data_IF_927502232821
#
_entry.id   IF_927502232821
#
_cell.length_a   1.000
_cell.length_b   1.000
_cell.length_c   1.000
_cell.angle_alpha   90.00
_cell.angle_beta   90.00
_cell.angle_gamma   90.00
#
_symmetry.space_group_name_H-M   'P 1'
#
loop_
_entity.id
_entity.type
_entity.pdbx_description
1 polymer ?
#
# COMPACT_ATOMS: atom_id res chain seq x y z
N UNK A 1 -28.32 3.03 5.72
CA UNK A 1 -27.39 3.15 5.18
C UNK A 1 -26.60 1.92 5.12
N UNK A 2 -26.25 2.03 3.93
CA UNK A 2 -25.14 0.86 3.21
C UNK A 2 -23.81 1.43 3.02
N UNK A 3 -22.74 1.58 4.13
CA UNK A 3 -21.62 1.63 4.02
C UNK A 3 -20.49 0.69 3.24
N UNK A 4 -19.90 0.88 2.22
CA UNK A 4 -19.09 0.50 1.51
C UNK A 4 -17.08 0.63 2.27
N UNK A 5 -16.06 -0.20 2.12
CA UNK A 5 -15.58 0.51 2.82
C UNK A 5 -15.49 0.77 4.32
N UNK A 6 -16.06 0.36 5.41
CA UNK A 6 -16.86 1.17 6.36
C UNK A 6 -15.23 1.16 7.44
N UNK A 7 -14.36 0.56 7.25
CA UNK A 7 -13.25 0.79 7.93
C UNK A 7 -12.21 2.35 7.65
N UNK A 8 -12.60 2.65 6.59
CA UNK A 8 -11.59 3.94 6.35
C UNK A 8 -12.32 5.08 6.66
N UNK A 9 -13.75 5.52 6.98
CA UNK A 9 -14.57 6.65 6.83
C UNK A 9 -15.68 6.62 8.10
N UNK A 10 -15.99 6.15 9.02
CA UNK A 10 -16.85 5.36 9.70
C UNK A 10 -15.95 5.66 11.29
N UNK A 11 -14.68 5.76 11.49
CA UNK A 11 -14.03 6.49 12.54
C UNK A 11 -13.91 7.38 12.64
N UNK A 12 -14.60 8.58 12.93
CA UNK A 12 -14.12 10.30 13.04
C UNK A 12 -15.62 10.81 13.22
N UNK A 13 -15.35 12.12 13.03
CA UNK A 13 -16.42 12.77 13.29
C UNK A 13 -17.52 12.80 12.51
N UNK A 14 -17.47 12.53 11.41
CA UNK A 14 -18.38 12.37 10.25
C UNK A 14 -19.54 11.41 9.93
N UNK A 15 -19.05 10.29 11.23
CA UNK A 15 -19.90 9.18 11.19
C UNK A 15 -20.95 9.17 12.82
N UNK A 16 -20.23 10.26 13.56
CA UNK A 16 -20.87 10.59 14.77
C UNK A 16 -21.84 12.13 14.54
N UNK A 17 -21.94 12.66 12.92
CA UNK A 17 -22.82 13.54 12.96
C UNK A 17 -24.18 13.20 12.01
N UNK A 18 -23.52 12.19 11.17
CA UNK A 18 -24.49 11.54 10.43
C UNK A 18 -25.45 10.80 11.04
N UNK A 19 -25.09 9.40 12.35
CA UNK A 19 -25.62 8.76 13.41
C UNK A 19 -26.13 10.31 14.19
N UNK A 20 -26.08 10.90 15.02
CA UNK A 20 -26.86 11.89 15.44
C UNK A 20 -27.82 12.47 14.86
N UNK A 21 -27.63 12.75 13.44
CA UNK A 21 -28.72 13.14 12.40
C UNK A 21 -30.17 12.26 11.73
N UNK A 22 -29.39 11.36 11.99
CA UNK A 22 -30.35 9.85 11.63
C UNK A 22 -30.34 9.20 12.58
N UNK A 23 -30.52 9.26 13.63
CA UNK A 23 -30.85 8.26 15.23
C UNK A 23 -31.39 6.97 15.22
N UNK A 24 -32.54 7.32 13.99
CA UNK A 24 -33.05 6.06 13.64
C UNK A 24 -33.14 5.45 12.47
N UNK A 25 -31.52 5.85 11.88
CA UNK A 25 -31.74 4.74 10.13
C UNK A 25 -30.62 3.47 10.84
N UNK A 26 -30.70 2.43 10.21
CA UNK A 26 -29.92 1.55 10.44
C UNK A 26 -28.83 1.53 9.49
N UNK A 27 -27.71 1.21 9.79
CA UNK A 27 -26.40 1.21 9.50
C UNK A 27 -25.82 -0.42 9.37
N UNK A 28 -25.58 -0.56 7.57
CA UNK A 28 -24.78 -1.86 7.39
C UNK A 28 -23.45 -1.21 6.70
N UNK A 29 -22.29 -2.11 7.19
CA UNK A 29 -21.02 -1.73 6.92
C UNK A 29 -20.30 -3.16 6.01
N UNK A 30 -19.87 -2.78 5.01
CA UNK A 30 -19.39 -3.85 4.14
C UNK A 30 -17.59 -3.06 3.91
N UNK A 31 -16.43 -4.18 4.45
CA UNK A 31 -15.44 -4.41 4.52
C UNK A 31 -14.38 -5.42 4.38
N UNK A 32 -13.56 -4.99 3.42
CA UNK A 32 -12.92 -6.79 3.51
C UNK A 32 -11.42 -6.75 4.56
N UNK A 33 -11.26 -5.72 5.12
CA UNK A 33 -10.13 -5.29 6.45
C UNK A 33 -11.28 -5.06 7.72
N UNK A 34 -11.53 -5.05 8.37
CA UNK A 34 -12.34 -5.01 9.55
C UNK A 34 -11.24 -4.78 10.24
N UNK A 35 -11.78 -3.56 11.36
CA UNK A 35 -10.51 -3.52 12.66
C UNK A 35 -11.09 -4.04 13.65
N UNK A 36 -10.39 -5.02 14.50
CA UNK A 36 -10.32 -5.68 15.75
C UNK A 36 -9.87 -4.99 17.41
N UNK A 37 -10.40 -5.12 18.27
CA UNK A 37 -9.60 -5.00 19.75
C UNK A 37 -7.81 -4.70 19.21
N UNK A 38 -7.20 -5.76 18.95
CA UNK A 38 -6.05 -6.20 18.74
C UNK A 38 -5.35 -4.98 17.95
N UNK A 39 -6.23 -4.37 16.93
CA UNK A 39 -6.32 -3.75 15.62
C UNK A 39 -7.00 -2.32 15.22
N UNK A 40 -6.97 -1.98 16.64
CA UNK A 40 -8.28 -0.80 16.29
C UNK A 40 -7.81 0.32 15.48
N UNK A 41 -8.85 1.40 15.18
CA UNK A 41 -8.45 2.77 14.27
C UNK A 41 -7.38 4.32 15.18
N UNK A 42 -7.47 4.71 14.01
CA UNK A 42 -6.64 5.78 15.63
C UNK A 42 -7.41 6.46 16.35
N UNK A 43 -9.08 6.52 16.94
CA UNK A 43 -9.68 6.30 17.38
C UNK A 43 -10.05 5.77 18.76
N UNK A 44 -9.40 4.71 18.52
CA UNK A 44 -8.87 3.90 19.66
C UNK A 44 -10.76 2.60 19.04
N UNK A 45 -11.21 2.77 18.08
CA UNK A 45 -12.60 1.95 17.91
C UNK A 45 -12.45 0.96 17.04
N UNK A 46 -13.49 0.09 17.57
CA UNK A 46 -13.19 -1.40 16.16
C UNK A 46 -14.75 -1.59 15.56
N UNK A 47 -14.47 -1.81 14.43
CA UNK A 47 -15.68 -2.42 13.62
C UNK A 47 -17.13 -2.80 14.26
N UNK A 48 -16.70 -3.73 15.33
CA UNK A 48 -17.85 -4.02 16.47
C UNK A 48 -18.35 -2.61 17.17
N UNK A 49 -17.53 -1.98 17.42
CA UNK A 49 -17.82 -0.67 18.00
C UNK A 49 -19.08 0.27 17.40
N UNK A 50 -18.82 0.14 16.55
CA UNK A 50 -19.70 1.13 15.41
C UNK A 50 -20.89 0.21 14.77
N UNK A 51 -20.60 -0.74 14.61
CA UNK A 51 -21.58 -1.65 13.68
C UNK A 51 -22.45 -2.84 14.61
N UNK A 52 -21.76 -3.21 15.77
CA UNK A 52 -22.26 -3.92 16.98
C UNK A 52 -22.33 -5.66 16.35
N UNK A 53 -22.93 -6.18 15.60
CA UNK A 53 -22.80 -7.41 15.11
C UNK A 53 -22.22 -7.37 13.79
N UNK A 54 -21.57 -8.82 14.06
CA UNK A 54 -20.67 -9.11 11.96
C UNK A 54 -22.01 -10.42 12.04
N UNK A 55 -22.65 -9.85 10.88
CA UNK A 55 -23.75 -10.65 10.57
C UNK A 55 -23.10 -11.43 8.85
N UNK A 56 -22.19 -11.38 8.49
CA UNK A 56 -21.71 -12.37 8.02
C UNK A 56 -20.41 -11.79 7.36
N UNK A 57 -19.01 -13.34 7.29
CA UNK A 57 -18.23 -13.47 6.78
C UNK A 57 -17.78 -14.15 5.73
N UNK A 58 -17.08 -13.92 4.74
CA UNK A 58 -16.65 -14.29 3.50
C UNK A 58 -15.07 -14.34 3.27
N UNK A 59 -14.66 -15.25 3.83
CA UNK A 59 -13.12 -15.11 4.19
C UNK A 59 -11.79 -15.19 2.75
N UNK A 60 -10.75 -15.00 2.35
CA UNK A 60 -10.16 -15.35 1.33
C UNK A 60 -9.93 -16.74 0.95
N UNK A 61 -9.60 -17.71 1.85
CA UNK A 61 -9.81 -18.97 1.59
C UNK A 61 -11.50 -19.84 1.68
N UNK A 62 -12.53 -19.03 1.84
CA UNK A 62 -13.25 -19.69 1.51
C UNK A 62 -13.66 -18.88 -0.44
N UNK A 63 -13.36 -17.87 -0.79
CA UNK A 63 -12.97 -17.63 -1.69
C UNK A 63 -12.29 -18.12 -2.91
N UNK A 64 -11.28 -18.44 -2.33
CA UNK A 64 -10.33 -19.48 -3.17
C UNK A 64 -11.01 -21.43 -3.04
N UNK A 65 -11.51 -21.85 -2.11
CA UNK A 65 -12.24 -22.93 -2.24
C UNK A 65 -13.74 -22.74 -3.41
N UNK A 66 -14.51 -21.56 -3.18
CA UNK A 66 -15.27 -21.37 -4.08
C UNK A 66 -14.93 -21.13 -5.49
N UNK A 67 -13.37 -21.44 -5.90
CA UNK A 67 -12.85 -20.71 -7.31
C UNK A 67 -12.98 -19.04 -7.62
N UNK A 68 -13.45 -18.28 -6.85
CA UNK A 68 -13.20 -17.03 -6.75
C UNK A 68 -12.36 -16.43 -7.04
N UNK A 69 -11.30 -16.67 -6.43
CA UNK A 69 -9.74 -15.95 -6.16
C UNK A 69 -8.94 -17.18 -6.42
N UNK A 70 -7.53 -17.23 -7.46
CA UNK A 70 -6.63 -17.87 -7.41
C UNK A 70 -5.76 -18.07 -6.38
N UNK A 71 -5.61 -19.23 -5.76
CA UNK A 71 -4.70 -19.48 -4.59
C UNK A 71 -3.08 -18.87 -5.12
N UNK A 72 -2.92 -18.14 -4.01
CA UNK A 72 -1.38 -17.58 -3.70
C UNK A 72 -0.54 -18.43 -2.79
N UNK A 73 0.94 -18.05 -3.21
CA UNK A 73 1.96 -18.16 -2.15
C UNK A 73 2.36 -17.18 -1.58
N UNK A 74 2.81 -17.33 -0.38
CA UNK A 74 3.38 -16.53 0.71
C UNK A 74 4.69 -16.75 1.18
N UNK A 75 5.93 -15.76 0.56
CA UNK A 75 7.07 -16.27 0.91
C UNK A 75 7.66 -14.71 1.78
N UNK A 76 8.42 -15.32 3.48
CA UNK A 76 8.57 -14.45 3.84
C UNK A 76 10.16 -14.11 4.35
N UNK A 77 10.57 -12.95 3.95
CA UNK A 77 12.06 -12.60 3.73
C UNK A 77 12.49 -12.17 4.79
N UNK A 78 13.84 -12.35 5.89
CA UNK A 78 14.10 -11.67 6.81
C UNK A 78 15.28 -10.58 6.28
N UNK A 79 14.90 -9.33 6.48
CA UNK A 79 15.88 -8.13 6.05
C UNK A 79 17.46 -7.28 7.61
N UNK A 80 16.51 -8.11 8.34
CA UNK A 80 16.74 -7.46 9.73
C UNK A 80 17.20 -8.30 10.47
N UNK A 81 18.47 -8.19 10.78
CA UNK A 81 18.83 -9.29 12.23
C UNK A 81 19.85 -8.42 13.56
N UNK A 82 18.52 -8.58 14.32
CA UNK A 82 18.84 -8.26 15.59
C UNK A 82 20.11 -8.49 16.48
N UNK A 83 21.18 -7.92 16.52
CA UNK A 83 22.18 -8.05 17.37
C UNK A 83 22.19 -7.76 18.77
N UNK A 84 21.18 -7.88 18.97
CA UNK A 84 21.30 -7.58 20.86
C UNK A 84 21.32 -8.90 21.53
N UNK A 85 21.86 -9.26 22.83
CA UNK A 85 21.34 -10.58 23.36
C UNK A 85 20.55 -9.96 24.40
N UNK A 86 19.33 -10.47 24.27
CA UNK A 86 18.06 -10.37 25.25
C UNK A 86 17.38 -11.30 25.26
N UNK A 87 17.67 -12.51 26.00
CA UNK A 87 16.95 -13.54 26.68
C UNK A 87 15.43 -12.97 27.27
N UNK A 88 14.81 -12.17 26.40
CA UNK A 88 13.16 -11.88 27.25
C UNK A 88 12.79 -11.31 26.06
N UNK A 89 11.14 -11.84 25.94
CA UNK A 89 10.57 -11.07 24.79
C UNK A 89 9.74 -9.74 25.27
N UNK A 90 10.90 -8.29 25.91
CA UNK A 90 10.74 -7.47 26.62
C UNK A 90 10.76 -6.66 25.01
N UNK A 91 9.28 -6.13 24.52
CA UNK A 91 9.01 -5.04 23.66
C UNK A 91 10.42 -3.65 23.74
N UNK A 92 11.14 -3.55 23.20
CA UNK A 92 12.26 -2.91 23.16
C UNK A 92 11.58 -1.28 22.77
N UNK A 93 11.21 -1.01 23.63
CA UNK A 93 10.48 0.42 23.96
C UNK A 93 11.21 1.46 23.41
N UNK A 94 11.67 1.66 22.33
CA UNK A 94 12.71 2.54 21.35
C UNK A 94 13.34 2.26 19.88
N UNK A 95 12.66 1.55 19.28
CA UNK A 95 13.14 1.28 17.79
C UNK A 95 12.04 2.15 17.18
N UNK A 96 12.53 3.65 16.53
CA UNK A 96 11.78 4.11 15.55
C UNK A 96 11.97 2.96 14.29
N UNK A 97 10.59 2.32 14.14
CA UNK A 97 10.58 1.76 12.74
C UNK A 97 10.66 2.15 11.58
N UNK A 98 10.48 3.77 11.60
CA UNK A 98 10.13 4.36 10.32
C UNK A 98 12.12 4.67 10.03
N UNK A 99 13.05 5.01 11.04
CA UNK A 99 14.31 4.91 10.55
C UNK A 99 14.86 3.16 9.82
N UNK A 100 14.40 2.86 10.85
CA UNK A 100 15.03 1.07 10.33
C UNK A 100 13.95 0.70 8.69
N UNK A 101 12.71 1.05 8.47
CA UNK A 101 12.43 1.24 6.80
C UNK A 101 13.06 1.56 6.07
N UNK A 102 13.81 3.31 6.40
CA UNK A 102 14.26 4.14 6.17
C UNK A 102 15.38 3.97 5.90
N UNK A 103 16.27 3.15 6.33
CA UNK A 103 17.77 2.53 6.18
C UNK A 103 18.25 1.90 4.95
N UNK A 104 19.38 3.01 5.00
CA UNK A 104 19.97 2.47 3.35
C UNK A 104 20.20 1.26 2.90
N UNK A 105 20.78 0.69 3.77
CA UNK A 105 21.40 -0.84 3.54
C UNK A 105 20.12 -1.68 3.64
N UNK A 106 18.99 -1.47 4.13
CA UNK A 106 17.88 -2.14 3.82
C UNK A 106 17.42 -2.27 3.08
N UNK A 107 17.09 -0.69 2.49
CA UNK A 107 16.68 -0.51 0.93
C UNK A 107 17.22 -1.05 -0.37
N UNK A 108 18.69 -0.91 -0.13
CA UNK A 108 19.78 -1.29 -0.70
C UNK A 108 19.31 -3.20 -0.78
N UNK A 109 19.43 -3.70 0.18
CA UNK A 109 19.21 -5.25 0.13
C UNK A 109 17.80 -5.70 -0.23
N UNK A 110 17.06 -5.43 -0.07
CA UNK A 110 15.46 -5.60 -0.77
C UNK A 110 15.66 -5.07 -1.99
N UNK A 111 15.80 -4.06 -2.19
CA UNK A 111 16.13 -3.80 -3.68
C UNK A 111 17.09 -4.38 -5.12
N UNK A 112 18.07 -5.09 -4.64
CA UNK A 112 18.75 -6.29 -4.73
C UNK A 112 18.41 -7.57 -4.83
N UNK A 113 17.85 -7.87 -3.80
CA UNK A 113 16.89 -9.30 -3.60
C UNK A 113 15.56 -9.05 -4.80
N UNK A 114 14.91 -7.87 -4.84
CA UNK A 114 13.74 -7.85 -6.18
C UNK A 114 14.78 -8.39 -7.31
N UNK A 115 16.19 -7.36 -7.98
CA UNK A 115 16.53 -7.64 -8.63
C UNK A 115 16.75 -8.66 -8.99
N UNK A 116 16.93 -9.66 -8.09
CA UNK A 116 18.28 -10.95 -8.54
C UNK A 116 16.70 -11.97 -8.80
N UNK A 117 15.90 -12.33 -8.27
CA UNK A 117 15.04 -12.87 -8.06
C UNK A 117 13.59 -12.63 -9.04
N UNK A 118 13.63 -11.66 -9.81
CA UNK A 118 12.52 -11.15 -10.83
C UNK A 118 12.26 -12.41 -11.65
N UNK A 119 13.04 -12.31 -12.22
CA UNK A 119 12.99 -13.29 -13.39
C UNK A 119 12.19 -14.84 -13.28
N UNK A 120 12.91 -15.33 -11.84
CA UNK A 120 12.15 -16.64 -11.36
C UNK A 120 10.62 -15.80 -10.62
N UNK A 121 10.63 -15.34 -9.95
CA UNK A 121 9.14 -15.08 -9.39
C UNK A 121 8.01 -14.56 -10.45
N UNK A 122 8.24 -14.07 -11.72
CA UNK A 122 7.74 -13.94 -13.01
C UNK A 122 7.85 -14.71 -13.76
N UNK A 123 8.26 -15.82 -13.71
CA UNK A 123 8.30 -17.24 -14.64
C UNK A 123 8.65 -16.63 -15.73
N UNK A 124 10.42 -15.85 -15.96
CA UNK A 124 11.60 -15.26 -17.26
C UNK A 124 10.33 -14.36 -17.50
N UNK A 125 9.15 -13.02 -17.20
CA UNK A 125 8.95 -12.03 -17.22
C UNK A 125 7.55 -12.30 -18.23
N UNK A 126 6.69 -13.79 -17.84
CA UNK A 126 6.10 -14.20 -18.33
C UNK A 126 4.79 -13.36 -17.73
N UNK A 127 4.68 -12.81 -16.70
CA UNK A 127 4.63 -11.94 -15.55
C UNK A 127 4.79 -10.86 -14.95
N UNK A 128 3.85 -9.87 -14.60
CA UNK A 128 4.50 -8.16 -14.07
C UNK A 128 4.32 -8.32 -12.52
N UNK A 129 5.38 -7.84 -11.65
CA UNK A 129 5.68 -7.43 -10.55
C UNK A 129 4.52 -6.38 -10.32
N UNK A 130 4.07 -6.23 -8.74
CA UNK A 130 4.08 -5.00 -8.01
C UNK A 130 4.33 -4.72 -6.71
N UNK A 131 4.96 -3.74 -6.77
CA UNK A 131 5.90 -3.59 -5.61
C UNK A 131 5.33 -2.35 -4.64
N UNK A 132 4.77 -3.00 -3.27
CA UNK A 132 3.96 -1.69 -2.79
C UNK A 132 5.11 -1.74 -1.51
N UNK A 133 4.52 -0.30 -0.82
CA UNK A 133 5.75 0.62 0.41
C UNK A 133 4.10 1.44 0.97
N UNK A 134 4.89 1.27 2.15
CA UNK A 134 4.17 2.00 3.07
C UNK A 134 4.04 3.31 3.27
N UNK A 135 4.99 4.29 2.43
CA UNK A 135 4.86 5.63 2.41
C UNK A 135 5.68 6.58 1.16
N UNK A 136 5.06 7.54 1.04
CA UNK A 136 5.41 8.22 0.05
C UNK A 136 7.19 8.58 -0.23
N UNK A 137 7.76 9.05 1.16
CA UNK A 137 8.96 8.86 1.01
C UNK A 137 9.95 7.74 0.67
N UNK A 138 9.10 6.54 1.35
CA UNK A 138 10.11 5.05 1.02
C UNK A 138 9.48 5.04 -0.08
N UNK A 139 9.00 5.29 -1.46
CA UNK A 139 8.54 5.29 -2.79
C UNK A 139 9.89 5.74 -3.33
N UNK A 140 9.91 7.00 -3.17
CA UNK A 140 11.23 7.49 -3.55
C UNK A 140 12.60 6.97 -3.63
N UNK A 141 12.71 6.82 -2.14
CA UNK A 141 13.64 6.02 -1.61
C UNK A 141 14.08 4.89 -2.62
N UNK A 142 13.12 3.56 -2.66
CA UNK A 142 12.92 2.90 -3.10
C UNK A 142 13.32 3.03 -5.32
N UNK A 143 12.53 3.71 -5.18
CA UNK A 143 12.82 4.28 -7.06
C UNK A 143 14.22 4.59 -6.98
N UNK A 144 14.79 5.61 -6.53
CA UNK A 144 16.23 6.28 -6.49
C UNK A 144 17.05 5.20 -6.38
N UNK A 145 17.09 4.27 -5.32
CA UNK A 145 17.60 2.88 -5.03
C UNK A 145 17.86 2.08 -6.29
N UNK A 146 16.60 1.88 -7.15
CA UNK A 146 16.34 0.53 -8.11
C UNK A 146 17.47 1.47 -9.30
N UNK A 147 17.13 2.78 -9.77
CA UNK A 147 17.70 3.62 -10.39
C UNK A 147 19.43 3.42 -10.66
N UNK A 148 19.70 3.40 -9.20
CA UNK A 148 21.26 3.62 -8.98
C UNK A 148 22.07 2.13 -9.28
N UNK A 149 21.04 1.12 -9.17
CA UNK A 149 21.35 -0.70 -9.45
C UNK A 149 21.06 -0.80 -10.75
N UNK A 150 22.40 -1.89 -11.47
CA UNK A 150 22.35 -1.97 -12.16
C UNK A 150 21.19 -3.05 -12.93
N UNK A 151 20.19 -3.09 -13.82
CA UNK A 151 19.45 -3.69 -13.70
C UNK A 151 18.68 -3.34 -15.39
N UNK A 152 17.79 -4.53 -15.91
CA UNK A 152 17.17 -3.66 -17.63
C UNK A 152 15.56 -3.91 -16.82
N UNK A 153 15.44 -4.05 -15.83
CA UNK A 153 14.02 -3.98 -15.27
C UNK A 153 13.45 -2.73 -15.61
N UNK A 154 12.04 -2.84 -16.28
CA UNK A 154 11.08 -1.29 -16.84
C UNK A 154 10.29 -1.06 -15.28
N UNK A 155 10.75 0.10 -15.09
CA UNK A 155 9.73 0.43 -13.34
C UNK A 155 8.88 1.83 -13.66
N UNK A 156 7.60 1.59 -13.24
CA UNK A 156 6.50 2.67 -13.29
C UNK A 156 6.05 2.83 -11.80
N UNK A 157 6.23 4.12 -11.00
CA UNK A 157 5.45 4.30 -10.18
C UNK A 157 4.36 5.13 -10.51
N UNK A 158 3.69 5.20 -9.29
CA UNK A 158 2.37 5.45 -9.48
C UNK A 158 2.35 5.77 -7.14
N UNK A 159 1.58 7.22 -6.97
CA UNK A 159 0.76 7.13 -5.65
C UNK A 159 0.42 8.14 -6.18
N UNK A 160 -0.98 8.33 -4.59
CA UNK A 160 -2.00 9.42 -4.84
C UNK A 160 -1.65 10.40 -3.79
N UNK A 161 -2.03 11.34 -4.02
CA UNK A 161 -1.98 12.66 -2.90
C UNK A 161 -3.48 12.91 -2.82
N UNK A 162 -3.41 12.87 -1.66
CA UNK A 162 -4.80 12.79 -0.82
C UNK A 162 -5.28 14.35 -0.94
N UNK A 163 -6.25 14.85 -1.09
CA UNK A 163 -6.30 16.35 -0.46
C UNK A 163 -6.83 16.69 0.28
N UNK A 164 -6.51 15.96 1.45
CA UNK A 164 -6.74 16.16 2.87
C UNK A 164 -6.18 15.81 4.01
N UNK A 165 -4.81 15.78 3.79
CA UNK A 165 -3.94 15.97 4.93
C UNK A 165 -3.56 16.99 4.37
N UNK A 166 -2.79 18.17 5.95
CA UNK A 166 -2.15 19.32 6.20
C UNK A 166 -1.23 19.50 5.33
N UNK A 167 -0.96 19.65 4.31
CA UNK A 167 0.27 19.53 3.14
C UNK A 167 0.30 20.93 1.93
N UNK A 168 0.20 21.59 2.76
CA UNK A 168 1.05 23.03 2.13
C UNK A 168 2.58 23.03 1.92
N UNK A 169 3.03 22.48 2.16
CA UNK A 169 4.87 21.96 2.15
C UNK A 169 5.03 20.97 0.87
N UNK A 170 4.17 19.43 1.29
CA UNK A 170 4.82 18.63 0.67
C UNK A 170 3.97 18.25 -0.73
N UNK A 171 2.93 19.00 -1.45
CA UNK A 171 1.79 19.06 -2.58
C UNK A 171 3.19 19.60 -3.58
N UNK A 172 3.63 20.31 -3.30
CA UNK A 172 4.90 20.84 -4.32
C UNK A 172 5.46 19.74 -4.99
N UNK A 173 6.50 19.38 -3.58
CA UNK A 173 7.31 18.16 -4.05
C UNK A 173 7.05 16.88 -4.60
N UNK A 174 5.44 16.42 -4.13
CA UNK A 174 5.14 15.35 -4.32
C UNK A 174 4.72 15.31 -5.87
N UNK A 175 3.99 16.43 -6.55
CA UNK A 175 4.19 17.03 -7.80
C UNK A 175 5.41 16.71 -8.70
N UNK A 176 6.65 17.55 -8.61
CA UNK A 176 8.02 17.40 -8.77
C UNK A 176 8.22 16.05 -9.29
N UNK A 177 7.77 14.92 -8.27
CA UNK A 177 8.60 13.39 -8.23
C UNK A 177 7.72 13.05 -9.33
N UNK A 178 6.61 12.99 -8.94
CA UNK A 178 5.24 12.25 -10.01
C UNK A 178 5.99 12.85 -10.83
N UNK A 179 6.40 13.91 -11.42
CA UNK A 179 6.56 14.48 -13.39
C UNK A 179 7.95 14.03 -13.22
N UNK A 180 8.51 13.75 -12.61
CA UNK A 180 10.26 13.16 -12.57
C UNK A 180 9.89 12.04 -13.04
N UNK A 181 8.60 10.27 -12.01
CA UNK A 181 8.71 9.15 -13.02
C UNK A 181 7.89 9.67 -14.07
N UNK A 182 6.73 9.95 -14.32
CA UNK A 182 6.49 10.26 -15.93
C UNK A 182 7.04 10.54 -16.72
N UNK A 183 8.17 11.11 -16.67
CA UNK A 183 9.59 11.79 -17.65
C UNK A 183 9.76 10.39 -18.10
N UNK A 184 10.30 9.30 -16.99
CA UNK A 184 11.25 8.56 -17.11
C UNK A 184 10.41 7.27 -17.52
N UNK A 185 9.16 7.19 -17.17
CA UNK A 185 8.28 6.60 -17.93
C UNK A 185 7.85 6.37 -19.31
N UNK A 186 8.17 7.97 -19.81
CA UNK A 186 7.66 8.32 -21.03
C UNK A 186 9.12 7.96 -21.92
N UNK A 187 10.16 8.03 -21.49
CA UNK A 187 11.35 7.80 -22.32
C UNK A 187 10.81 6.34 -22.55
N UNK A 188 11.13 5.32 -21.25
CA UNK A 188 10.98 4.03 -21.31
C UNK A 188 9.97 3.64 -22.37
N UNK A 189 8.41 3.82 -22.62
CA UNK A 189 7.64 3.45 -23.34
C UNK A 189 7.23 4.53 -24.39
N UNK A 190 7.96 5.10 -24.70
CA UNK A 190 7.72 6.22 -26.07
C UNK A 190 6.12 6.85 -26.11
N UNK A 191 6.10 7.44 -24.71
CA UNK A 191 4.85 7.81 -24.23
C UNK A 191 4.88 9.71 -23.89
N UNK A 192 3.46 10.61 -23.76
CA UNK A 192 4.19 11.58 -23.62
C UNK A 192 3.11 12.43 -22.19
N UNK A 193 3.16 11.65 -20.94
CA UNK A 193 2.20 12.22 -20.19
C UNK A 193 2.75 12.97 -19.01
N UNK A 194 2.50 13.57 -18.90
CA UNK A 194 2.17 14.46 -17.67
C UNK A 194 1.52 14.94 -16.44
N UNK A 195 1.53 15.35 -15.54
CA UNK A 195 1.06 15.57 -14.38
C UNK A 195 -0.77 16.02 -14.69
N UNK A 196 -0.87 16.73 -15.47
CA UNK A 196 -2.13 17.04 -16.47
C UNK A 196 -3.06 15.94 -17.08
N UNK A 197 -2.17 15.06 -17.29
CA UNK A 197 -2.98 13.59 -17.82
C UNK A 197 -2.25 12.39 -16.67
N UNK A 198 -2.47 12.19 -15.57
CA UNK A 198 -2.30 11.13 -14.84
C UNK A 198 -3.57 10.20 -15.40
N UNK A 199 -4.50 10.31 -15.50
CA UNK A 199 -5.60 9.50 -15.26
C UNK A 199 -5.14 8.60 -16.57
N UNK A 200 -4.28 9.30 -17.49
CA UNK A 200 -4.36 8.72 -18.86
C UNK A 200 -2.76 7.75 -18.44
N UNK A 201 -1.98 8.03 -18.07
CA UNK A 201 -0.71 7.23 -16.90
C UNK A 201 -0.93 6.18 -16.61
N UNK A 202 -2.12 6.80 -15.40
CA UNK A 202 -2.81 5.33 -14.71
C UNK A 202 -3.16 4.49 -15.52
N UNK A 203 -4.20 4.94 -16.21
CA UNK A 203 -4.52 3.95 -17.27
C UNK A 203 -3.64 2.86 -17.89
N UNK A 204 -3.15 3.28 -18.48
CA UNK A 204 -1.47 2.94 -19.09
C UNK A 204 -0.60 2.09 -18.44
N UNK A 205 -0.56 2.49 -17.38
CA UNK A 205 0.15 1.55 -16.25
C UNK A 205 -0.66 0.09 -16.02
N UNK A 206 -1.98 0.31 -15.68
CA UNK A 206 -2.97 -0.64 -15.17
C UNK A 206 -3.06 -1.39 -16.39
N UNK A 207 -2.96 -0.75 -17.33
CA UNK A 207 -3.42 -1.44 -18.99
C UNK A 207 -1.98 -2.88 -19.37
N UNK A 208 -0.79 -2.24 -18.61
CA UNK A 208 0.81 -3.07 -18.93
C UNK A 208 0.60 -3.92 -18.08
N UNK A 209 0.57 -3.80 -16.25
CA UNK A 209 0.30 -4.75 -15.78
C UNK A 209 -0.53 -5.45 -15.77
N UNK A 210 -1.70 -5.50 -16.93
CA UNK A 210 -2.47 -6.57 -17.22
C UNK A 210 -2.10 -7.62 -17.94
N UNK A 211 -2.05 -6.60 -19.25
CA UNK A 211 -2.16 -7.43 -20.84
C UNK A 211 -0.44 -7.63 -20.80
N UNK A 212 0.47 -8.56 -20.46
CA UNK A 212 1.41 -9.25 -20.13
C UNK A 212 1.29 -10.53 -21.94
#
# INVERSE_FOLDING_TARGET
>A
FIIDECHRSQFGDMHRQISNTFSKAQYFGFTGTPRFKENPSQDGRSTVDIFEKCLHTYLIKDAIKDENVLGFSVDYMKFVEWRGQTEEDSMVEAIDTDEVFMADDRVRLIAQDIINHHNIKTRDRKYNSLFTVSSIPLLIKYYDMFKSLNHDLKIGAIFTYGANEDLDKNTEHSREVLDRYMKDYNKMFKTNFSTHTFDSYFRDICKKIKNN
#
